data_IF_276011533869
#
_entry.id   IF_276011533869
#
_cell.length_a   1.000
_cell.length_b   1.000
_cell.length_c   1.000
_cell.angle_alpha   90.00
_cell.angle_beta   90.00
_cell.angle_gamma   90.00
#
_symmetry.space_group_name_H-M   'P 1'
#
loop_
_entity.id
_entity.type
_entity.pdbx_description
1 polymer ?
#
# COMPACT_ATOMS: atom_id res chain seq x y z
N UNK A 1 -20.34 -34.07 -29.85
CA UNK A 1 -19.24 -33.37 -28.76
C UNK A 1 -19.54 -32.48 -28.14
N UNK A 2 -20.15 -32.25 -26.81
CA UNK A 2 -20.69 -31.36 -26.34
C UNK A 2 -19.26 -30.52 -25.91
N UNK A 3 -19.15 -29.11 -26.54
CA UNK A 3 -18.25 -28.63 -26.53
C UNK A 3 -18.27 -27.45 -25.11
N UNK A 4 -18.17 -27.99 -23.93
CA UNK A 4 -17.57 -27.49 -22.60
C UNK A 4 -16.38 -26.86 -22.96
N UNK A 5 -16.83 -25.46 -23.19
CA UNK A 5 -15.72 -24.33 -22.69
C UNK A 5 -15.42 -24.68 -21.34
N UNK A 6 -14.64 -25.01 -21.08
CA UNK A 6 -13.76 -25.22 -19.60
C UNK A 6 -13.11 -24.01 -19.60
N UNK A 7 -13.48 -23.60 -18.11
CA UNK A 7 -12.74 -22.38 -17.71
C UNK A 7 -10.78 -22.47 -17.80
N UNK A 8 -10.71 -23.53 -17.95
CA UNK A 8 -9.19 -24.46 -18.28
C UNK A 8 -8.94 -23.65 -19.94
N UNK A 9 -9.73 -23.99 -20.77
CA UNK A 9 -9.22 -23.37 -22.30
C UNK A 9 -9.44 -22.23 -22.46
N UNK A 10 -10.73 -21.39 -21.62
CA UNK A 10 -10.32 -19.77 -21.94
C UNK A 10 -8.94 -19.21 -21.07
N UNK A 11 -8.16 -20.18 -19.99
CA UNK A 11 -6.89 -19.22 -19.33
C UNK A 11 -5.65 -19.81 -20.73
N UNK A 12 -5.81 -21.17 -21.15
CA UNK A 12 -5.06 -21.43 -22.09
C UNK A 12 -4.95 -20.40 -23.67
N UNK A 13 -6.36 -20.09 -23.81
CA UNK A 13 -6.28 -18.97 -25.32
C UNK A 13 -5.74 -17.59 -24.21
N UNK A 14 -6.15 -17.21 -23.61
CA UNK A 14 -5.71 -15.82 -22.67
C UNK A 14 -4.24 -15.75 -22.57
N UNK A 15 -3.63 -17.22 -22.24
CA UNK A 15 -2.06 -17.17 -22.33
C UNK A 15 -1.40 -17.64 -23.52
N UNK A 16 -2.00 -18.39 -24.60
CA UNK A 16 -1.95 -18.11 -26.08
C UNK A 16 -1.76 -17.22 -26.94
N UNK A 17 -2.15 -15.88 -26.24
CA UNK A 17 -2.66 -14.71 -26.85
C UNK A 17 -1.23 -13.97 -27.32
N UNK A 18 -0.56 -13.48 -28.61
CA UNK A 18 0.64 -13.34 -28.83
C UNK A 18 0.59 -11.63 -27.93
N UNK A 19 -0.59 -10.50 -28.10
CA UNK A 19 -0.40 -9.34 -27.56
C UNK A 19 -0.61 -9.65 -25.99
N UNK A 20 -1.14 -10.48 -25.32
CA UNK A 20 -0.98 -10.62 -23.87
C UNK A 20 0.31 -11.22 -23.31
N UNK A 21 0.86 -12.28 -24.16
CA UNK A 21 2.28 -12.18 -24.03
C UNK A 21 3.39 -11.37 -23.84
N UNK A 22 3.11 -10.35 -25.01
CA UNK A 22 3.88 -9.29 -25.37
C UNK A 22 3.83 -8.08 -24.12
N UNK A 23 2.65 -7.95 -23.81
CA UNK A 23 2.11 -6.91 -22.37
C UNK A 23 2.82 -7.80 -21.25
N UNK A 24 2.58 -9.25 -21.07
CA UNK A 24 3.05 -9.56 -19.65
C UNK A 24 4.62 -9.26 -19.92
N UNK A 25 5.24 -9.85 -20.83
CA UNK A 25 6.68 -9.33 -20.83
C UNK A 25 7.17 -8.22 -20.59
N UNK A 26 6.35 -7.06 -21.10
CA UNK A 26 7.22 -5.68 -21.02
C UNK A 26 6.60 -5.58 -19.44
N UNK A 27 5.50 -5.83 -18.48
CA UNK A 27 5.50 -5.66 -17.52
C UNK A 27 5.92 -6.06 -16.95
N UNK A 28 6.37 -7.30 -16.95
CA UNK A 28 7.60 -8.14 -15.97
C UNK A 28 9.03 -7.14 -15.72
N UNK A 29 9.59 -7.07 -17.24
CA UNK A 29 10.34 -5.93 -17.42
C UNK A 29 10.61 -4.75 -16.88
N UNK A 30 9.45 -4.36 -16.92
CA UNK A 30 8.95 -2.68 -15.74
C UNK A 30 9.21 -3.21 -14.31
N UNK A 31 8.32 -4.31 -13.64
CA UNK A 31 8.72 -4.69 -12.49
C UNK A 31 10.12 -4.81 -11.86
N UNK A 32 11.28 -5.30 -12.72
CA UNK A 32 12.78 -5.74 -13.05
C UNK A 32 13.18 -4.59 -13.12
N UNK A 33 13.15 -3.79 -13.63
CA UNK A 33 13.87 -2.12 -13.65
C UNK A 33 13.27 -1.55 -12.57
N UNK A 34 12.03 -1.49 -12.33
CA UNK A 34 11.75 -0.45 -10.87
C UNK A 34 12.46 -1.63 -9.67
N UNK A 35 12.34 -3.06 -9.47
CA UNK A 35 13.62 -3.43 -8.31
C UNK A 35 14.85 -3.31 -8.63
N UNK A 36 15.60 -2.91 -9.37
CA UNK A 36 16.44 -2.23 -9.58
C UNK A 36 16.86 -1.13 -9.21
N UNK A 37 15.67 -0.24 -9.30
CA UNK A 37 15.89 1.49 -8.99
C UNK A 37 15.70 1.19 -7.68
N UNK A 38 14.41 0.73 -7.11
CA UNK A 38 13.98 0.27 -5.35
C UNK A 38 15.01 0.13 -4.39
N UNK A 39 16.18 -1.09 -5.10
CA UNK A 39 16.80 -1.63 -4.42
C UNK A 39 18.23 -0.33 -4.21
N UNK A 40 18.12 0.60 -5.32
CA UNK A 40 19.18 1.28 -5.61
C UNK A 40 19.28 1.97 -4.63
N UNK A 41 17.64 2.89 -4.23
CA UNK A 41 17.33 3.54 -3.00
C UNK A 41 17.34 3.21 -1.81
N UNK A 42 16.70 1.86 -1.68
CA UNK A 42 17.25 1.34 -0.34
C UNK A 42 18.45 1.46 0.42
N UNK A 43 19.41 0.90 -1.16
CA UNK A 43 20.97 1.27 -0.21
C UNK A 43 21.34 2.62 -0.14
N UNK A 44 20.78 3.95 -0.70
CA UNK A 44 21.04 5.02 0.15
C UNK A 44 20.20 5.81 1.30
N UNK A 45 19.38 4.96 1.77
CA UNK A 45 18.71 4.61 3.22
C UNK A 45 19.87 4.46 3.96
N UNK A 46 20.90 3.58 3.87
CA UNK A 46 21.93 3.44 4.87
C UNK A 46 22.58 4.80 5.08
N UNK A 47 23.62 5.72 4.51
CA UNK A 47 24.24 6.71 4.02
C UNK A 47 22.95 7.81 5.16
N UNK A 48 21.53 7.97 4.86
CA UNK A 48 20.91 8.91 5.11
C UNK A 48 20.32 8.78 6.25
N UNK A 49 20.57 7.18 6.61
CA UNK A 49 20.64 7.13 8.49
C UNK A 49 21.49 7.66 9.42
N UNK A 50 22.72 7.18 8.53
CA UNK A 50 23.89 7.49 8.76
C UNK A 50 24.72 9.04 8.92
N UNK A 51 23.78 10.28 8.49
CA UNK A 51 23.95 11.57 8.54
C UNK A 51 23.02 12.15 9.23
N UNK A 52 21.57 11.38 8.92
CA UNK A 52 20.52 11.64 10.29
C UNK A 52 20.69 11.30 11.88
N UNK A 53 21.75 10.31 11.81
CA UNK A 53 22.15 10.22 13.66
C UNK A 53 23.26 11.38 13.35
N UNK A 54 24.39 11.37 12.61
CA UNK A 54 24.98 12.64 13.02
C UNK A 54 24.57 13.70 13.30
N UNK A 55 23.45 14.49 12.61
CA UNK A 55 22.71 15.97 12.60
C UNK A 55 22.03 15.51 13.77
N UNK A 56 21.08 14.75 14.47
CA UNK A 56 20.85 14.26 15.72
C UNK A 56 22.03 14.52 16.87
N UNK A 57 22.98 14.00 16.95
CA UNK A 57 24.51 13.74 17.94
C UNK A 57 24.45 15.54 18.12
N UNK A 58 24.62 16.05 17.25
CA UNK A 58 24.96 17.64 17.07
C UNK A 58 23.79 18.28 17.75
N UNK A 59 22.81 18.10 17.08
CA UNK A 59 21.10 19.01 17.97
C UNK A 59 20.93 18.44 19.31
N UNK A 60 21.20 16.96 19.68
CA UNK A 60 21.19 16.86 21.07
C UNK A 60 22.30 17.98 21.99
N UNK A 61 23.37 18.18 21.32
CA UNK A 61 24.72 18.46 22.13
C UNK A 61 24.53 20.05 21.96
N UNK A 62 23.73 20.50 21.01
CA UNK A 62 23.47 21.85 21.40
C UNK A 62 22.42 22.01 22.62
N UNK A 63 21.23 21.42 22.49
CA UNK A 63 20.13 21.68 23.71
C UNK A 63 20.98 21.44 24.93
N UNK A 64 21.40 20.27 25.01
CA UNK A 64 21.73 20.09 26.14
C UNK A 64 23.07 21.13 26.38
N UNK A 65 24.18 22.01 26.29
CA UNK A 65 24.71 22.71 26.04
C UNK A 65 24.10 23.53 26.13
N UNK A 66 22.86 24.31 25.78
CA UNK A 66 22.12 25.49 25.89
C UNK A 66 21.23 25.09 27.23
N UNK A 67 21.29 24.03 27.95
CA UNK A 67 20.64 24.10 29.29
C UNK A 67 21.58 24.26 30.22
N UNK A 68 22.28 23.37 30.21
CA UNK A 68 23.69 23.93 31.24
C UNK A 68 24.10 25.09 31.49
N UNK A 69 24.39 25.63 29.97
CA UNK A 69 24.55 27.41 30.10
C UNK A 69 24.04 28.18 30.74
N UNK A 70 22.29 27.89 30.26
CA UNK A 70 21.35 28.29 31.16
C UNK A 70 21.47 28.34 32.66
N UNK A 71 21.63 27.03 33.01
CA UNK A 71 21.49 27.07 34.65
C UNK A 71 22.44 27.46 35.26
N UNK A 72 23.77 27.79 34.76
CA UNK A 72 25.40 28.50 34.86
C UNK A 72 25.16 30.06 35.04
N UNK A 73 24.69 30.87 33.79
CA UNK A 73 24.25 32.18 33.92
C UNK A 73 23.45 32.51 34.64
N UNK A 74 22.20 31.50 35.39
CA UNK A 74 21.74 32.29 36.36
C UNK A 74 21.73 31.57 37.86
N UNK A 75 22.74 30.67 37.76
CA UNK A 75 23.57 30.46 39.26
C UNK A 75 22.87 29.37 40.46
N UNK A 76 21.82 29.24 39.44
CA UNK A 76 21.00 27.59 39.77
C UNK A 76 21.08 26.23 39.96
N UNK A 77 20.97 25.31 40.67
CA UNK A 77 20.78 24.16 39.90
C UNK A 77 19.60 23.95 39.15
N UNK A 78 19.98 22.43 37.95
CA UNK A 78 19.07 22.35 36.86
C UNK A 78 17.36 22.00 37.80
N UNK A 79 16.14 22.49 37.74
CA UNK A 79 15.14 21.75 37.89
C UNK A 79 15.07 20.48 37.56
N UNK A 80 14.65 19.20 38.19
CA UNK A 80 13.82 17.86 37.50
C UNK A 80 13.61 17.73 36.66
N UNK A 81 12.84 18.69 35.69
CA UNK A 81 12.47 18.78 34.58
C UNK A 81 13.81 18.75 33.54
N UNK A 82 14.42 19.89 33.70
CA UNK A 82 15.55 20.11 33.28
C UNK A 82 16.85 19.09 32.84
N UNK A 83 17.14 18.47 34.00
CA UNK A 83 17.23 16.94 34.40
C UNK A 83 17.46 16.40 33.44
N UNK A 84 15.82 15.85 33.32
CA UNK A 84 15.54 14.70 33.11
C UNK A 84 15.74 14.82 31.47
N UNK A 85 15.14 16.37 30.75
CA UNK A 85 15.52 16.93 29.43
C UNK A 85 17.43 16.21 28.87
N UNK A 86 18.32 16.65 29.82
CA UNK A 86 19.80 16.42 30.00
C UNK A 86 20.09 14.99 29.82
N UNK A 87 19.06 14.17 30.17
CA UNK A 87 19.21 12.67 30.39
C UNK A 87 18.76 11.90 28.91
N UNK A 88 17.73 12.80 28.39
CA UNK A 88 16.93 12.19 27.06
C UNK A 88 18.43 12.30 26.21
N UNK A 89 18.50 13.95 26.54
CA UNK A 89 19.76 14.39 25.27
C UNK A 89 21.37 13.25 25.31
N UNK A 90 21.94 13.09 26.34
CA UNK A 90 23.00 11.96 26.90
C UNK A 90 22.19 10.53 25.99
N UNK A 91 21.00 10.10 26.30
CA UNK A 91 20.35 8.70 25.83
C UNK A 91 20.49 8.96 24.01
N UNK A 92 19.82 10.25 23.57
CA UNK A 92 20.59 9.97 21.94
C UNK A 92 21.59 10.36 21.64
N UNK A 93 22.16 11.14 22.33
CA UNK A 93 23.78 10.99 21.62
C UNK A 93 24.27 10.19 22.10
N UNK A 94 24.45 9.34 22.77
CA UNK A 94 24.80 7.53 23.01
C UNK A 94 24.29 6.78 22.21
N UNK A 95 23.34 6.84 21.80
CA UNK A 95 22.82 6.47 21.13
C UNK A 95 23.16 6.39 19.39
N UNK A 96 23.24 7.51 19.25
CA UNK A 96 23.54 7.57 17.86
C UNK A 96 25.65 7.40 17.86
N UNK A 97 26.33 7.55 18.80
CA UNK A 97 27.69 7.36 19.07
C UNK A 97 27.88 5.48 18.62
N UNK A 98 26.70 4.85 19.56
CA UNK A 98 26.94 3.61 19.48
C UNK A 98 26.41 3.27 17.90
N UNK A 99 25.54 3.85 17.14
CA UNK A 99 25.05 3.53 15.92
C UNK A 99 26.46 3.68 14.89
N UNK A 100 27.29 4.60 15.08
CA UNK A 100 28.25 5.24 14.02
C UNK A 100 29.70 4.19 14.41
N UNK A 101 29.19 3.31 16.08
CA UNK A 101 30.42 2.33 16.23
C UNK A 101 30.38 0.71 15.71
N UNK A 102 28.76 0.83 15.14
CA UNK A 102 28.35 -0.14 14.58
C UNK A 102 27.68 -1.21 15.65
N UNK A 103 27.68 -0.64 16.75
CA UNK A 103 26.85 -1.36 18.01
C UNK A 103 25.52 -1.29 18.10
N UNK A 104 24.59 -2.15 17.37
CA UNK A 104 23.67 -1.52 16.42
C UNK A 104 21.92 -2.37 18.17
N UNK A 105 22.78 -3.08 18.57
CA UNK A 105 22.00 -3.65 20.37
C UNK A 105 22.13 -2.40 20.99
N UNK A 106 23.33 -1.64 21.16
CA UNK A 106 23.41 -0.88 21.96
C UNK A 106 22.44 0.41 21.48
N UNK A 107 22.84 0.78 20.33
CA UNK A 107 21.32 2.01 19.85
C UNK A 107 21.11 1.61 20.09
N UNK A 108 19.67 0.31 19.84
CA UNK A 108 18.50 0.21 20.15
C UNK A 108 18.05 0.21 21.73
N UNK A 109 18.52 -0.04 22.49
CA UNK A 109 18.48 0.13 23.52
C UNK A 109 18.27 1.36 24.58
N UNK A 110 19.40 2.35 23.57
CA UNK A 110 19.68 3.45 24.07
C UNK A 110 18.04 4.42 23.47
N UNK A 111 17.68 3.83 22.48
CA UNK A 111 16.77 4.90 21.46
C UNK A 111 15.38 4.44 22.30
N UNK A 112 15.25 3.23 22.47
CA UNK A 112 14.26 2.51 23.46
C UNK A 112 14.03 3.40 25.06
N UNK A 113 15.13 3.63 25.48
CA UNK A 113 15.32 4.66 26.85
C UNK A 113 15.12 5.98 26.37
N UNK A 114 15.53 6.68 25.70
CA UNK A 114 15.11 7.86 25.22
C UNK A 114 13.78 8.02 24.92
N UNK A 115 12.94 7.22 24.45
CA UNK A 115 11.38 7.15 23.94
C UNK A 115 10.97 7.08 25.08
N UNK A 116 11.23 6.17 26.07
CA UNK A 116 10.18 6.09 27.80
C UNK A 116 10.85 7.10 28.58
N UNK A 117 11.78 8.02 28.69
CA UNK A 117 12.05 8.56 28.95
C UNK A 117 11.04 10.29 28.35
N UNK A 118 10.80 9.98 27.41
CA UNK A 118 9.79 11.14 26.50
C UNK A 118 8.87 11.13 26.86
N UNK A 119 8.14 9.64 27.05
CA UNK A 119 6.73 9.16 27.31
C UNK A 119 6.83 9.75 28.95
N UNK A 120 7.62 9.94 29.83
CA UNK A 120 7.44 9.67 31.14
C UNK A 120 7.03 11.10 31.49
N UNK A 121 7.95 12.56 30.51
CA UNK A 121 7.42 13.56 30.23
C UNK A 121 6.10 13.98 29.60
N UNK A 122 5.91 13.31 28.92
CA UNK A 122 4.62 13.84 28.47
C UNK A 122 3.40 13.23 28.92
N UNK A 123 3.75 12.50 29.63
CA UNK A 123 2.28 11.93 30.60
C UNK A 123 2.53 12.63 32.05
N UNK A 124 3.56 13.33 32.66
CA UNK A 124 3.86 14.13 33.59
C UNK A 124 3.46 15.61 33.19
N UNK A 125 3.26 15.89 31.71
CA UNK A 125 3.04 17.60 31.96
C UNK A 125 1.40 17.75 31.00
N UNK A 126 0.87 16.32 30.57
CA UNK A 126 -0.16 16.08 29.76
C UNK A 126 -0.26 16.88 28.82
N UNK A 127 0.88 17.04 28.01
CA UNK A 127 1.10 17.78 26.81
C UNK A 127 0.58 17.18 25.76
N UNK A 128 0.38 17.33 25.16
CA UNK A 128 -0.85 16.54 24.10
C UNK A 128 -0.13 17.57 23.00
N UNK A 129 1.31 16.90 22.29
CA UNK A 129 2.68 18.00 21.66
C UNK A 129 1.79 18.48 20.60
N UNK A 130 1.51 19.96 20.99
CA UNK A 130 1.29 21.18 19.70
C UNK A 130 3.12 21.39 19.95
N UNK A 131 3.58 20.28 18.97
CA UNK A 131 5.00 20.83 18.93
C UNK A 131 4.80 21.96 17.39
N UNK A 132 4.74 23.02 17.49
CA UNK A 132 4.63 23.80 16.20
C UNK A 132 6.34 24.38 15.51
N UNK A 133 7.26 23.49 16.02
CA UNK A 133 8.37 23.94 15.76
C UNK A 133 9.26 23.19 15.55
N UNK A 134 9.27 21.87 15.57
CA UNK A 134 10.04 20.68 14.76
C UNK A 134 9.10 19.97 13.45
N UNK A 135 9.88 20.21 12.17
CA UNK A 135 8.80 20.21 11.27
C UNK A 135 7.02 20.74 10.93
N UNK A 136 6.99 21.95 10.56
CA UNK A 136 5.52 21.91 9.42
C UNK A 136 4.66 22.27 10.54
N UNK A 137 4.28 23.71 11.11
CA UNK A 137 2.92 24.04 11.75
C UNK A 137 1.94 22.59 11.17
N UNK A 138 1.17 22.11 11.65
CA UNK A 138 0.27 21.45 11.57
C UNK A 138 -0.91 20.84 12.81
N UNK A 139 -2.25 21.21 12.74
CA UNK A 139 -3.52 21.04 13.73
C UNK A 139 -3.37 19.53 14.20
N UNK A 140 -4.16 19.33 15.24
CA UNK A 140 -4.40 17.89 16.25
C UNK A 140 -4.76 16.85 15.44
N UNK A 141 -4.31 17.24 14.36
CA UNK A 141 -4.08 15.69 13.06
C UNK A 141 -2.93 15.16 13.24
N UNK A 142 -2.11 15.95 12.98
CA UNK A 142 -0.52 15.64 12.99
C UNK A 142 0.19 15.03 14.65
N UNK A 143 -0.28 15.56 15.83
CA UNK A 143 -0.54 15.02 16.87
C UNK A 143 -0.69 13.12 16.64
N UNK A 144 -1.97 12.96 16.69
CA UNK A 144 -2.19 11.84 16.25
C UNK A 144 -1.13 10.62 15.32
N UNK A 145 -1.00 11.20 14.12
CA UNK A 145 -0.20 10.72 13.51
C UNK A 145 1.92 10.09 14.01
N UNK A 146 1.56 11.14 14.65
CA UNK A 146 3.02 11.27 14.90
C UNK A 146 3.03 9.92 16.40
N UNK A 147 2.12 9.81 17.39
CA UNK A 147 2.07 9.59 18.45
C UNK A 147 1.46 7.70 17.64
N UNK A 148 1.04 7.46 16.31
CA UNK A 148 1.01 6.16 15.76
C UNK A 148 2.50 5.47 15.10
N UNK A 149 3.31 6.69 15.07
CA UNK A 149 4.53 6.31 14.20
C UNK A 149 5.43 6.08 15.18
N UNK A 150 5.68 6.97 16.03
CA UNK A 150 6.54 6.39 17.46
C UNK A 150 6.06 5.19 18.03
N UNK A 151 4.96 4.45 18.25
CA UNK A 151 4.12 3.31 18.70
C UNK A 151 5.06 2.51 17.62
N UNK A 152 4.67 2.58 16.53
CA UNK A 152 5.13 1.54 15.60
C UNK A 152 6.79 1.58 16.08
N UNK A 153 7.61 2.30 15.52
CA UNK A 153 9.24 2.45 16.04
C UNK A 153 9.52 1.70 17.05
N UNK A 154 8.85 2.09 18.44
CA UNK A 154 9.04 1.39 19.69
C UNK A 154 8.84 -0.12 19.42
N UNK A 155 7.61 -0.34 19.27
CA UNK A 155 7.44 -2.03 19.59
C UNK A 155 8.22 -2.37 18.03
N UNK A 156 9.16 -1.88 17.15
CA UNK A 156 10.07 -2.03 16.13
C UNK A 156 11.22 -2.94 16.92
N UNK A 157 11.44 -1.57 17.48
CA UNK A 157 13.15 -2.18 18.36
C UNK A 157 12.83 -2.88 19.45
N UNK A 158 11.92 -2.79 20.03
CA UNK A 158 11.75 -3.48 21.65
C UNK A 158 11.63 -5.29 20.78
N UNK A 159 11.02 -5.61 19.76
CA UNK A 159 10.85 -6.64 19.09
C UNK A 159 12.45 -7.19 18.48
N UNK A 160 13.59 -6.10 18.33
CA UNK A 160 14.30 -6.25 17.63
C UNK A 160 15.63 -6.68 18.97
N UNK A 161 15.58 -6.16 20.09
CA UNK A 161 15.85 -5.75 21.14
C UNK A 161 15.82 -8.14 21.69
N UNK A 162 14.73 -8.36 21.56
CA UNK A 162 14.18 -9.20 22.05
C UNK A 162 14.71 -10.57 21.11
N UNK A 163 15.12 -10.42 20.09
CA UNK A 163 15.98 -11.03 19.31
C UNK A 163 17.37 -11.39 18.72
N UNK A 164 18.19 -12.59 19.19
CA UNK A 164 19.43 -12.89 18.46
C UNK A 164 19.56 -12.44 16.81
N UNK A 165 19.20 -11.51 16.60
CA UNK A 165 19.79 -11.23 15.35
C UNK A 165 21.21 -11.43 15.10
N UNK A 166 21.89 -11.98 14.05
CA UNK A 166 23.51 -11.31 13.58
C UNK A 166 23.25 -9.28 13.40
N UNK A 167 24.80 -9.05 13.55
CA UNK A 167 24.64 -7.91 13.61
C UNK A 167 24.23 -6.72 12.02
N UNK A 168 24.39 -7.91 11.11
CA UNK A 168 23.95 -7.15 9.72
C UNK A 168 22.44 -7.10 9.34
N UNK A 169 22.00 -8.39 9.98
CA UNK A 169 20.45 -8.80 9.51
C UNK A 169 20.13 -7.74 10.86
N UNK A 170 20.30 -7.29 11.79
CA UNK A 170 20.14 -6.10 13.15
C UNK A 170 19.84 -5.10 12.25
N UNK A 171 20.99 -4.89 11.19
CA UNK A 171 21.16 -3.13 10.52
C UNK A 171 19.72 -3.15 9.80
N UNK A 172 19.81 -4.31 8.66
CA UNK A 172 18.62 -4.05 7.67
C UNK A 172 17.24 -4.53 8.31
N UNK A 173 17.10 -4.38 9.07
CA UNK A 173 15.97 -4.76 9.80
C UNK A 173 15.38 -3.64 10.77
N UNK A 174 16.58 -2.74 11.60
CA UNK A 174 16.39 -1.95 11.90
C UNK A 174 16.20 -0.51 10.50
N UNK A 175 17.26 -0.29 9.70
CA UNK A 175 16.81 0.70 8.88
C UNK A 175 15.12 0.36 8.07
N UNK A 176 14.71 -0.93 8.17
CA UNK A 176 13.82 -1.24 7.10
C UNK A 176 13.54 -1.61 5.66
N UNK A 177 15.33 -1.95 5.26
CA UNK A 177 15.32 -2.28 4.12
C UNK A 177 15.06 -3.90 3.77
N UNK A 178 15.05 -4.51 4.26
CA UNK A 178 14.68 -5.74 4.14
C UNK A 178 13.45 -6.24 2.53
N UNK A 179 13.33 -7.39 2.61
CA UNK A 179 12.41 -7.26 1.30
C UNK A 179 11.00 -7.04 1.96
N UNK A 180 10.65 -7.63 2.90
CA UNK A 180 9.22 -7.13 3.55
C UNK A 180 8.78 -6.36 4.01
N UNK A 181 9.51 -5.59 4.82
CA UNK A 181 9.56 -3.82 5.36
C UNK A 181 9.56 -2.81 3.87
N UNK A 182 10.33 -3.38 2.95
CA UNK A 182 10.85 -2.49 1.98
C UNK A 182 9.32 -2.20 1.01
N UNK A 183 8.91 -3.83 1.42
CA UNK A 183 7.36 -3.56 0.71
C UNK A 183 6.40 -2.65 0.80
N UNK A 184 6.14 -2.59 2.57
CA UNK A 184 4.71 -1.74 2.79
C UNK A 184 5.20 -0.32 2.42
N UNK A 185 5.99 0.33 2.12
CA UNK A 185 5.90 1.83 2.24
C UNK A 185 5.05 1.96 0.15
N UNK A 186 5.48 1.21 -0.77
CA UNK A 186 4.90 0.69 -1.94
C UNK A 186 3.25 0.73 -2.35
N UNK A 187 2.89 0.56 -0.46
CA UNK A 187 1.31 -0.12 -0.47
C UNK A 187 1.00 1.95 -0.42
N UNK A 188 1.17 2.66 -0.65
CA UNK A 188 0.64 3.96 0.06
C UNK A 188 0.98 4.62 -1.54
N UNK A 189 0.06 5.52 -1.74
CA UNK A 189 -0.45 6.45 -3.42
C UNK A 189 0.59 7.82 -3.02
N UNK A 190 2.00 7.56 -2.26
CA UNK A 190 2.46 9.25 -2.09
C UNK A 190 3.78 9.02 -3.06
N UNK A 191 3.78 10.29 -3.63
CA UNK A 191 4.57 10.66 -4.55
C UNK A 191 5.59 11.57 -4.22
N UNK A 192 6.90 10.98 -4.04
CA UNK A 192 7.43 10.32 -5.27
C UNK A 192 7.99 9.23 -5.10
N UNK A 193 7.69 8.10 -4.67
CA UNK A 193 8.68 6.90 -4.41
C UNK A 193 7.21 6.20 -5.23
N UNK A 194 6.44 6.08 -6.26
CA UNK A 194 5.21 5.40 -5.81
C UNK A 194 4.37 5.85 -6.71
N UNK A 195 4.82 4.74 -8.20
CA UNK A 195 3.97 3.88 -9.08
C UNK A 195 3.95 2.36 -8.85
N UNK A 196 4.51 1.83 -8.43
CA UNK A 196 4.17 0.27 -7.74
C UNK A 196 2.79 0.05 -7.84
N UNK A 197 2.06 0.17 -7.30
CA UNK A 197 1.08 0.21 -6.61
C UNK A 197 -0.19 0.83 -7.63
N UNK A 198 0.03 2.03 -8.36
CA UNK A 198 -0.85 2.34 -9.16
C UNK A 198 -0.82 2.00 -10.77
N UNK A 199 0.81 1.25 -10.72
CA UNK A 199 1.15 0.81 -12.18
C UNK A 199 0.06 -0.83 -12.10
N UNK A 200 0.39 -1.56 -11.13
CA UNK A 200 -0.34 -2.68 -11.37
C UNK A 200 -1.78 -3.05 -11.50
N UNK A 201 -2.33 -2.11 -11.32
CA UNK A 201 -3.97 -1.21 -11.79
C UNK A 201 -3.79 -1.11 -13.06
N UNK A 202 -3.06 -0.12 -13.47
CA UNK A 202 -3.20 0.38 -15.03
C UNK A 202 -2.41 -0.62 -15.79
N UNK A 203 -1.70 -2.08 -15.36
CA UNK A 203 -1.56 -3.06 -15.83
C UNK A 203 -2.58 -3.77 -16.03
N UNK A 204 -3.48 -4.13 -14.88
CA UNK A 204 -4.79 -4.58 -15.19
C UNK A 204 -5.91 -4.20 -15.80
N UNK A 205 -6.04 -2.67 -15.85
CA UNK A 205 -6.63 -2.01 -16.84
C UNK A 205 -6.46 -2.39 -18.37
N UNK A 206 -5.44 -2.23 -18.58
CA UNK A 206 -4.65 -2.31 -20.09
C UNK A 206 -4.88 -3.74 -20.66
N UNK A 207 -4.78 -4.61 -19.68
CA UNK A 207 -5.27 -5.95 -20.14
C UNK A 207 -6.70 -6.29 -20.23
N UNK A 208 -7.52 -5.72 -19.59
CA UNK A 208 -8.89 -6.15 -19.50
C UNK A 208 -9.70 -5.27 -20.72
N UNK A 209 -9.03 -3.48 -20.74
CA UNK A 209 -9.99 -2.70 -21.12
C UNK A 209 -10.51 -3.18 -22.75
N UNK A 210 -10.23 -4.43 -23.46
CA UNK A 210 -10.50 -5.00 -24.20
C UNK A 210 -11.13 -5.93 -24.27
N UNK A 211 -11.89 -6.66 -23.07
CA UNK A 211 -12.51 -7.86 -22.36
C UNK A 211 -13.56 -8.18 -23.42
N UNK A 212 -14.23 -7.92 -24.19
CA UNK A 212 -15.53 -8.02 -24.57
C UNK A 212 -15.44 -7.55 -26.18
N UNK A 213 -14.49 -6.53 -26.61
CA UNK A 213 -14.53 -5.89 -27.72
C UNK A 213 -14.27 -7.33 -28.57
N UNK A 214 -13.28 -8.25 -28.28
CA UNK A 214 -13.15 -9.43 -29.05
C UNK A 214 -14.10 -9.92 -30.07
N UNK A 215 -15.42 -9.83 -28.79
CA UNK A 215 -16.93 -10.85 -29.36
C UNK A 215 -17.15 -10.18 -30.65
N UNK A 216 -17.00 -8.67 -30.99
CA UNK A 216 -17.84 -7.98 -31.13
C UNK A 216 -17.38 -8.56 -33.36
N UNK A 217 -16.27 -9.02 -33.11
CA UNK A 217 -15.62 -9.08 -34.17
C UNK A 217 -15.83 -11.11 -35.06
N UNK A 218 -16.01 -11.52 -33.69
CA UNK A 218 -16.55 -12.85 -33.75
C UNK A 218 -17.98 -13.42 -33.35
N UNK A 219 -18.84 -12.44 -33.62
CA UNK A 219 -20.72 -12.50 -33.21
C UNK A 219 -21.09 -13.98 -33.82
N UNK A 220 -20.60 -14.13 -35.05
CA UNK A 220 -21.28 -15.43 -35.73
C UNK A 220 -20.80 -16.41 -34.93
N UNK A 221 -19.72 -16.83 -34.76
CA UNK A 221 -19.11 -17.73 -34.26
C UNK A 221 -20.07 -17.95 -32.17
N UNK A 222 -19.78 -16.84 -31.62
CA UNK A 222 -20.47 -16.81 -30.21
C UNK A 222 -21.98 -17.27 -30.19
N UNK A 223 -22.79 -16.89 -31.81
CA UNK A 223 -24.14 -17.40 -31.47
C UNK A 223 -24.60 -18.45 -31.56
N UNK A 224 -23.71 -19.41 -32.25
CA UNK A 224 -23.48 -21.03 -32.15
C UNK A 224 -23.22 -21.93 -31.37
N UNK A 225 -23.00 -21.24 -30.51
CA UNK A 225 -21.99 -21.58 -28.87
C UNK A 225 -23.53 -22.20 -28.04
N UNK A 226 -23.73 -22.97 -27.33
CA UNK A 226 -24.96 -23.44 -27.13
C UNK A 226 -24.51 -23.06 -25.05
N UNK A 227 -24.11 -21.77 -25.03
CA UNK A 227 -23.46 -21.56 -23.47
C UNK A 227 -24.81 -20.30 -23.04
N UNK A 228 -24.93 -20.55 -21.85
CA UNK A 228 -25.54 -19.19 -21.41
C UNK A 228 -24.70 -17.91 -21.25
N UNK A 229 -25.20 -17.20 -21.41
CA UNK A 229 -24.93 -15.38 -21.14
C UNK A 229 -24.37 -15.15 -19.74
N UNK A 230 -24.54 -15.55 -18.78
CA UNK A 230 -24.27 -15.61 -17.54
C UNK A 230 -23.00 -16.50 -17.70
N UNK A 231 -22.86 -17.83 -17.69
CA UNK A 231 -21.95 -18.38 -17.90
C UNK A 231 -20.67 -18.08 -18.67
N UNK A 232 -21.24 -17.53 -19.48
CA UNK A 232 -20.15 -16.89 -20.89
C UNK A 232 -18.80 -16.17 -19.90
N UNK A 233 -20.08 -14.55 -19.62
CA UNK A 233 -19.50 -13.95 -19.12
C UNK A 233 -18.41 -14.07 -17.47
N UNK A 234 -18.63 -14.93 -16.97
CA UNK A 234 -18.49 -15.32 -15.57
C UNK A 234 -16.84 -16.28 -16.00
N UNK A 235 -16.78 -16.80 -16.81
CA UNK A 235 -15.86 -17.79 -17.07
C UNK A 235 -14.90 -16.90 -17.73
N UNK A 236 -15.39 -15.89 -18.63
CA UNK A 236 -14.50 -15.25 -18.92
C UNK A 236 -13.59 -13.92 -18.12
N UNK A 237 -14.99 -13.44 -17.15
CA UNK A 237 -13.99 -12.51 -15.94
C UNK A 237 -13.03 -12.92 -15.17
N UNK A 238 -13.64 -14.39 -14.60
CA UNK A 238 -12.90 -15.65 -13.99
C UNK A 238 -11.29 -15.94 -14.16
N UNK A 239 -11.62 -15.91 -15.67
CA UNK A 239 -10.36 -16.75 -16.10
C UNK A 239 -9.54 -15.57 -16.76
N UNK A 240 -9.89 -14.41 -16.96
CA UNK A 240 -8.68 -13.04 -16.84
C UNK A 240 -7.96 -12.26 -15.50
N UNK A 241 -9.06 -12.64 -14.22
CA UNK A 241 -8.87 -12.39 -13.02
C UNK A 241 -7.80 -13.42 -12.54
N UNK A 242 -7.93 -14.39 -12.86
CA UNK A 242 -7.11 -15.63 -12.68
C UNK A 242 -5.96 -15.15 -12.95
N UNK A 243 -5.66 -15.10 -14.55
CA UNK A 243 -4.42 -14.52 -15.36
C UNK A 243 -3.79 -13.30 -14.71
N UNK A 244 -4.33 -12.25 -14.42
CA UNK A 244 -3.40 -10.92 -13.83
C UNK A 244 -3.33 -11.44 -12.78
N UNK A 245 -3.96 -11.96 -11.93
CA UNK A 245 -3.45 -12.24 -10.01
C UNK A 245 -2.24 -13.27 -10.07
N UNK A 246 -2.28 -13.77 -11.12
CA UNK A 246 -0.82 -15.00 -11.14
C UNK A 246 0.10 -14.23 -11.83
N UNK A 247 0.39 -13.14 -12.63
CA UNK A 247 1.28 -12.31 -13.71
C UNK A 247 1.81 -11.07 -12.32
N UNK A 248 0.34 -10.89 -11.73
CA UNK A 248 1.42 -9.83 -10.32
C UNK A 248 1.75 -10.67 -9.32
N UNK A 249 0.90 -11.99 -8.78
CA UNK A 249 1.81 -12.77 -7.97
C UNK A 249 3.69 -12.97 -8.63
N UNK A 250 3.91 -13.28 -9.39
CA UNK A 250 5.08 -13.07 -9.77
C UNK A 250 6.19 -12.17 -9.96
N UNK A 251 4.94 -11.16 -10.29
CA UNK A 251 5.83 -9.28 -10.21
C UNK A 251 6.17 -9.30 -8.81
N UNK A 252 5.60 -9.63 -7.41
CA UNK A 252 5.83 -9.76 -6.20
C UNK A 252 6.77 -10.56 -6.15
N UNK A 253 7.24 -12.01 -6.81
CA UNK A 253 8.46 -12.75 -6.11
C UNK A 253 9.31 -12.18 -6.75
N UNK A 254 9.42 -11.82 -8.20
CA UNK A 254 10.68 -10.68 -8.59
C UNK A 254 11.39 -9.93 -7.57
N UNK A 255 9.83 -9.05 -7.30
CA UNK A 255 10.69 -7.82 -6.46
C UNK A 255 10.89 -8.66 -5.22
N UNK A 256 10.68 -9.29 -4.20
CA UNK A 256 10.95 -9.94 -2.88
C UNK A 256 12.37 -10.46 -3.70
N UNK A 257 12.38 -11.65 -4.57
CA UNK A 257 13.37 -11.52 -4.56
C UNK A 257 14.89 -10.93 -4.95
N UNK A 258 14.96 -9.96 -6.02
CA UNK A 258 15.63 -9.12 -6.25
C UNK A 258 16.31 -8.42 -5.00
N UNK A 259 15.18 -7.53 -3.95
CA UNK A 259 15.86 -7.20 -2.82
C UNK A 259 16.14 -7.95 -1.72
N UNK A 260 15.70 -9.57 -1.13
CA UNK A 260 16.04 -10.46 -0.47
C UNK A 260 17.89 -10.75 -0.80
N UNK A 261 17.86 -10.99 -2.09
CA UNK A 261 19.17 -11.09 -2.50
C UNK A 261 20.80 -10.16 -2.22
N UNK A 262 20.16 -9.44 -1.54
CA UNK A 262 20.99 -7.95 -1.40
C UNK A 262 20.61 -7.61 0.34
N UNK A 263 19.65 -7.37 0.40
CA UNK A 263 18.95 -6.75 2.03
C UNK A 263 18.75 -8.04 3.01
N UNK A 264 18.32 -8.79 2.15
CA UNK A 264 17.82 -10.15 3.05
C UNK A 264 16.04 -10.00 3.49
N UNK A 265 15.60 -10.82 3.26
CA UNK A 265 14.06 -11.35 3.28
C UNK A 265 13.34 -10.72 4.23
N UNK A 266 13.87 -10.43 5.29
CA UNK A 266 13.23 -9.70 6.87
C UNK A 266 12.72 -10.79 7.54
N UNK A 267 12.33 -10.60 8.76
CA UNK A 267 11.39 -12.07 9.51
C UNK A 267 10.08 -11.52 9.54
N UNK A 268 9.19 -12.28 8.97
CA UNK A 268 7.60 -12.65 8.94
C UNK A 268 7.35 -12.57 10.11
N UNK A 269 7.81 -13.37 10.94
CA UNK A 269 7.21 -13.45 12.97
C UNK A 269 7.61 -11.85 13.79
N UNK A 270 8.04 -10.79 13.09
CA UNK A 270 8.06 -9.70 13.46
C UNK A 270 7.02 -8.64 13.43
N UNK A 271 6.62 -8.03 14.58
CA UNK A 271 5.13 -7.55 14.24
C UNK A 271 4.91 -6.27 14.31
N UNK A 272 4.31 -5.72 13.64
CA UNK A 272 3.68 -4.27 13.24
C UNK A 272 2.40 -4.01 13.50
N UNK A 273 2.37 -2.58 13.63
CA UNK A 273 1.03 -1.60 14.28
C UNK A 273 0.14 -1.66 13.04
N UNK A 274 -1.34 -1.81 13.06
CA UNK A 274 -2.14 -1.33 12.16
C UNK A 274 -2.97 -0.88 13.20
N UNK A 275 -4.22 -0.42 12.07
CA UNK A 275 -5.16 0.57 12.88
C UNK A 275 -6.71 -0.26 12.09
N UNK A 276 -7.10 -0.35 13.13
CA UNK A 276 -8.85 -0.86 12.89
C UNK A 276 -9.60 -0.38 13.53
N UNK A 277 -10.78 0.99 12.82
CA UNK A 277 -11.33 1.78 13.56
C UNK A 277 -10.53 2.43 14.80
N UNK A 278 -9.80 3.41 14.37
CA UNK A 278 -8.87 3.78 15.36
C UNK A 278 -7.87 3.52 16.31
N UNK A 279 -8.30 1.90 16.55
CA UNK A 279 -7.43 1.34 17.45
C UNK A 279 -6.29 0.42 16.68
N UNK A 280 -5.68 0.96 17.67
CA UNK A 280 -3.51 -0.15 17.61
C UNK A 280 -4.23 -1.68 17.63
N UNK A 281 -4.06 -2.41 16.47
CA UNK A 281 -3.76 -3.91 16.67
C UNK A 281 -2.71 -4.33 16.14
N UNK A 282 -1.70 -5.12 16.94
CA UNK A 282 -0.22 -5.72 16.40
C UNK A 282 -0.82 -6.77 15.63
N UNK A 283 -0.21 -7.08 14.01
CA UNK A 283 -0.06 -8.26 13.70
C UNK A 283 1.51 -8.54 13.25
N UNK A 284 1.67 -9.91 13.08
CA UNK A 284 2.77 -10.02 12.40
C UNK A 284 2.85 -9.55 10.71
N UNK A 285 4.11 -9.62 10.08
CA UNK A 285 4.30 -9.29 9.28
C UNK A 285 3.55 -9.98 8.02
N UNK A 286 3.83 -11.52 8.44
CA UNK A 286 3.19 -12.35 8.03
C UNK A 286 1.54 -12.08 7.47
N UNK A 287 0.90 -11.85 8.65
CA UNK A 287 -0.77 -11.96 8.66
C UNK A 287 -0.70 -10.29 7.82
N UNK A 288 0.22 -9.38 7.73
CA UNK A 288 -0.29 -8.22 6.94
C UNK A 288 -0.10 -8.43 5.15
N UNK A 289 1.04 -9.25 4.64
CA UNK A 289 1.36 -9.52 3.82
C UNK A 289 0.17 -10.51 3.17
N UNK A 290 -0.68 -11.44 3.90
CA UNK A 290 -1.65 -12.45 3.38
C UNK A 290 -3.04 -10.78 3.06
N UNK A 291 -2.95 -10.05 3.75
CA UNK A 291 -3.99 -8.79 4.07
C UNK A 291 -3.91 -8.07 2.69
N UNK A 292 -2.56 -7.82 2.55
CA UNK A 292 -2.26 -7.04 1.00
C UNK A 292 -2.76 -7.65 0.08
N UNK A 293 -2.51 -9.09 0.14
CA UNK A 293 -2.59 -10.16 -1.07
C UNK A 293 -4.08 -10.31 -1.58
N UNK A 294 -4.60 -9.99 -0.34
CA UNK A 294 -6.40 -10.39 -0.22
C UNK A 294 -6.81 -8.80 -0.83
N UNK A 295 -6.31 -7.66 -0.50
CA UNK A 295 -6.72 -6.25 -1.35
C UNK A 295 -6.19 -6.21 -2.71
N UNK A 296 -4.98 -6.47 -3.11
CA UNK A 296 -4.58 -6.85 -4.27
C UNK A 296 -5.59 -7.73 -5.20
N UNK A 297 -6.07 -8.62 -4.82
CA UNK A 297 -6.92 -9.57 -5.41
C UNK A 297 -8.39 -9.32 -5.48
N UNK A 298 -8.83 -8.55 -4.41
CA UNK A 298 -10.38 -7.92 -4.66
C UNK A 298 -10.15 -6.74 -5.74
N UNK A 299 -9.35 -5.82 -5.59
CA UNK A 299 -9.01 -4.48 -6.21
C UNK A 299 -8.98 -5.42 -8.05
N UNK A 300 -8.08 -6.13 -8.37
CA UNK A 300 -8.10 -6.74 -9.41
C UNK A 300 -9.30 -7.29 -9.89
N UNK A 301 -10.36 -7.92 -8.79
CA UNK A 301 -11.85 -8.57 -9.36
C UNK A 301 -12.57 -7.46 -9.53
N UNK A 302 -12.26 -6.28 -8.87
CA UNK A 302 -13.12 -5.02 -9.08
C UNK A 302 -13.17 -4.04 -10.43
N UNK A 303 -11.64 -4.14 -10.84
CA UNK A 303 -11.11 -3.41 -12.19
C UNK A 303 -11.37 -4.20 -13.49
N UNK A 304 -11.57 -5.69 -13.07
CA UNK A 304 -12.17 -6.20 -14.68
C UNK A 304 -13.88 -6.44 -14.31
N UNK A 305 -13.86 -6.31 -13.37
CA UNK A 305 -15.58 -6.42 -13.12
C UNK A 305 -16.16 -4.74 -13.42
N UNK A 306 -15.49 -4.24 -13.21
CA UNK A 306 -15.55 -2.45 -14.10
C UNK A 306 -15.36 -2.74 -15.65
N UNK A 307 -14.70 -3.19 -16.17
CA UNK A 307 -14.05 -3.09 -17.48
C UNK A 307 -15.54 -3.72 -18.58
N UNK A 308 -15.45 -5.22 -17.75
CA UNK A 308 -16.94 -5.72 -18.18
C UNK A 308 -17.99 -4.83 -18.22
N UNK A 309 -18.54 -3.99 -17.33
CA UNK A 309 -19.33 -3.25 -17.48
C UNK A 309 -19.36 -2.45 -18.52
N UNK A 310 -18.07 -1.27 -17.94
CA UNK A 310 -17.94 -0.38 -19.68
C UNK A 310 -17.62 -0.89 -21.14
N UNK A 311 -16.84 -1.68 -21.19
CA UNK A 311 -17.31 -2.57 -22.82
C UNK A 311 -18.61 -2.87 -22.83
N UNK A 312 -19.94 -3.52 -22.30
CA UNK A 312 -21.11 -3.41 -21.91
C UNK A 312 -21.52 -1.97 -22.87
N UNK A 313 -21.25 -1.03 -22.03
CA UNK A 313 -21.85 0.21 -21.84
C UNK A 313 -21.19 1.33 -23.54
N UNK A 314 -20.14 1.30 -23.47
CA UNK A 314 -19.53 2.04 -24.31
C UNK A 314 -19.05 1.16 -25.92
N UNK A 315 -18.79 0.07 -25.62
CA UNK A 315 -18.12 -0.92 -26.81
C UNK A 315 -17.34 -0.10 -27.80
N UNK A 316 -16.72 0.38 -27.30
CA UNK A 316 -15.43 1.33 -27.13
C UNK A 316 -14.20 1.59 -26.46
N UNK A 317 -13.03 0.68 -26.54
CA UNK A 317 -11.81 0.39 -26.02
C UNK A 317 -10.92 1.94 -25.27
N UNK A 318 -10.98 2.90 -26.15
CA UNK A 318 -10.14 4.54 -25.46
C UNK A 318 -11.43 4.92 -24.25
N UNK A 319 -12.47 4.62 -24.56
CA UNK A 319 -13.57 5.35 -23.79
C UNK A 319 -13.14 4.39 -22.26
N UNK A 320 -13.30 3.21 -22.37
CA UNK A 320 -12.96 1.76 -21.17
C UNK A 320 -12.02 2.15 -20.82
N UNK A 321 -10.95 2.60 -21.71
CA UNK A 321 -9.43 3.04 -20.67
C UNK A 321 -9.06 3.97 -19.86
N UNK A 322 -9.78 4.95 -20.68
CA UNK A 322 -10.27 6.55 -19.67
C UNK A 322 -10.85 6.57 -18.32
N UNK A 323 -11.97 6.02 -18.88
CA UNK A 323 -13.03 5.62 -17.40
C UNK A 323 -12.44 5.04 -16.53
N UNK A 324 -11.90 4.33 -16.72
CA UNK A 324 -10.91 2.85 -15.82
C UNK A 324 -9.65 4.09 -15.30
N UNK A 325 -8.84 4.46 -16.14
CA UNK A 325 -7.73 5.59 -15.55
C UNK A 325 -8.45 6.87 -13.88
N UNK A 326 -9.68 7.11 -14.96
CA UNK A 326 -10.45 8.03 -13.93
C UNK A 326 -11.00 7.53 -12.87
N UNK A 327 -11.27 6.58 -12.74
CA UNK A 327 -11.54 5.80 -11.65
C UNK A 327 -10.48 4.95 -10.42
N UNK A 328 -9.89 5.02 -11.24
CA UNK A 328 -8.45 4.33 -10.51
C UNK A 328 -8.12 5.87 -9.54
N UNK A 329 -7.57 7.02 -9.93
CA UNK A 329 -6.79 8.52 -9.68
C UNK A 329 -8.04 9.37 -8.98
N UNK A 330 -9.24 9.22 -9.00
CA UNK A 330 -10.42 9.76 -8.75
C UNK A 330 -10.03 10.39 -7.03
N UNK A 331 -9.88 9.55 -6.74
CA UNK A 331 -9.38 9.85 -5.00
C UNK A 331 -8.04 10.81 -4.61
N UNK A 332 -7.09 10.35 -5.86
CA UNK A 332 -5.78 11.19 -5.18
C UNK A 332 -6.60 12.65 -6.24
N UNK A 333 -7.07 13.01 -7.32
CA UNK A 333 -7.43 14.29 -7.39
C UNK A 333 -8.12 15.01 -6.79
N UNK A 334 -9.11 13.90 -6.37
CA UNK A 334 -10.02 14.98 -5.04
C UNK A 334 -9.41 15.19 -3.65
N UNK A 335 -7.77 14.20 -3.12
CA UNK A 335 -7.26 14.78 -2.09
C UNK A 335 -6.24 16.38 -2.49
N UNK A 336 -5.79 15.88 -3.98
CA UNK A 336 -5.14 17.69 -4.08
C UNK A 336 -6.28 18.31 -4.39
N UNK A 337 -7.56 18.60 -4.76
CA UNK A 337 -8.47 19.36 -4.64
C UNK A 337 -9.56 19.96 -3.45
N UNK A 338 -8.64 19.24 -2.64
CA UNK A 338 -9.32 19.34 -1.20
C UNK A 338 -11.06 19.18 -0.91
N UNK A 339 -11.31 18.14 -1.87
CA UNK A 339 -12.63 17.80 -1.77
C UNK A 339 -12.87 16.72 -0.71
N UNK A 340 -14.07 17.03 0.12
CA UNK A 340 -14.46 16.40 1.22
C UNK A 340 -15.87 15.54 0.90
N UNK A 341 -15.77 14.40 0.70
CA UNK A 341 -16.85 13.84 0.18
C UNK A 341 -17.40 12.62 1.68
N UNK A 342 -18.24 13.49 1.89
CA UNK A 342 -19.15 12.03 2.76
C UNK A 342 -19.37 11.30 2.29
N UNK A 343 -19.39 10.00 3.34
CA UNK A 343 -19.46 8.73 3.34
C UNK A 343 -18.64 7.94 1.62
N UNK A 344 -17.25 8.34 1.67
CA UNK A 344 -16.15 8.20 1.11
C UNK A 344 -15.64 6.82 1.44
N UNK A 345 -15.48 6.07 2.32
CA UNK A 345 -15.52 4.96 3.01
C UNK A 345 -16.60 3.65 2.20
N UNK A 346 -17.23 4.07 1.76
CA UNK A 346 -18.20 3.60 0.73
C UNK A 346 -18.16 2.95 -0.64
N UNK A 347 -17.02 3.83 -1.15
CA UNK A 347 -16.60 3.89 -2.47
C UNK A 347 -15.61 3.33 -2.97
N UNK A 348 -15.50 2.08 -3.75
CA UNK A 348 -14.32 1.47 -3.86
C UNK A 348 -13.23 2.25 -4.32
N UNK A 349 -13.31 2.91 -4.63
CA UNK A 349 -12.33 3.96 -5.15
C UNK A 349 -11.15 4.40 -4.46
N UNK A 350 -11.49 4.71 -3.10
CA UNK A 350 -10.91 5.13 -1.55
C UNK A 350 -10.13 3.51 -1.61
N UNK A 351 -10.00 2.52 -1.81
CA UNK A 351 -9.41 1.38 -1.50
C UNK A 351 -8.35 1.22 -2.57
N UNK A 352 -8.32 1.76 -3.33
CA UNK A 352 -6.92 2.18 -3.91
C UNK A 352 -5.38 2.14 -3.22
N UNK A 353 -5.46 3.20 -2.65
CA UNK A 353 -4.59 3.51 -1.42
C UNK A 353 -4.97 2.76 -0.36
N UNK A 354 -4.79 1.30 0.07
CA UNK A 354 -5.75 0.54 0.94
C UNK A 354 -4.19 0.28 2.07
N UNK A 355 -2.78 0.89 1.66
CA UNK A 355 -1.82 1.01 2.42
C UNK A 355 -2.67 2.12 3.34
N UNK A 356 -2.82 3.24 3.35
CA UNK A 356 -3.22 4.44 3.76
C UNK A 356 -4.97 3.75 5.06
N UNK A 357 -5.35 3.12 4.68
CA UNK A 357 -6.36 2.17 5.08
C UNK A 357 -6.05 1.30 6.52
N UNK A 358 -5.03 0.68 6.14
CA UNK A 358 -4.03 -0.62 7.10
C UNK A 358 -3.94 0.71 7.69
N UNK A 359 -3.24 1.39 7.47
CA UNK A 359 -2.06 2.06 8.76
C UNK A 359 -3.10 3.37 9.30
N UNK A 360 -4.33 3.37 9.48
CA UNK A 360 -5.22 4.57 9.68
C UNK A 360 -5.27 6.15 9.21
N UNK A 361 -4.24 5.81 8.36
CA UNK A 361 -4.01 7.86 7.64
C UNK A 361 -5.04 8.03 7.12
N UNK A 362 -5.85 7.12 6.48
CA UNK A 362 -7.64 8.01 5.74
C UNK A 362 -8.47 8.03 6.80
N UNK A 363 -8.40 7.22 8.13
CA UNK A 363 -9.51 8.13 9.31
C UNK A 363 -9.18 10.05 9.50
N UNK A 364 -7.73 10.08 9.41
CA UNK A 364 -6.72 11.16 10.05
C UNK A 364 -7.66 12.26 9.17
N UNK A 365 -7.09 11.91 7.30
CA UNK A 365 -7.72 12.90 6.74
C UNK A 365 -9.20 13.25 6.25
N UNK A 366 -10.09 11.97 6.78
CA UNK A 366 -10.98 12.34 6.17
C UNK A 366 -12.02 11.87 7.27
N UNK A 367 -12.06 13.15 8.09
CA UNK A 367 -12.84 13.72 9.82
C UNK A 367 -14.30 12.53 9.61
N UNK A 368 -15.04 12.62 8.88
CA UNK A 368 -16.50 11.54 8.40
C UNK A 368 -15.86 10.33 7.64
N UNK A 369 -15.00 9.77 7.34
CA UNK A 369 -14.63 8.71 6.96
C UNK A 369 -14.39 7.38 7.90
N UNK A 370 -15.51 7.09 8.12
CA UNK A 370 -14.94 5.45 9.01
C UNK A 370 -14.41 4.39 7.96
N UNK A 371 -13.23 3.89 7.61
CA UNK A 371 -12.17 3.31 7.09
C UNK A 371 -12.00 2.32 8.10
N UNK A 372 -12.01 1.38 7.46
CA UNK A 372 -11.87 -0.45 8.29
C UNK A 372 -11.49 -0.89 7.04
N UNK A 373 -10.09 -2.14 7.01
CA UNK A 373 -9.75 -3.06 6.45
C UNK A 373 -10.91 -4.15 5.99
N UNK A 374 -11.87 -4.17 6.82
CA UNK A 374 -13.11 -5.23 6.67
C UNK A 374 -14.56 -4.82 5.79
N UNK A 375 -14.44 -3.25 6.02
CA UNK A 375 -15.31 -2.30 5.23
C UNK A 375 -14.83 -2.45 3.87
N UNK A 376 -13.72 -2.53 3.61
CA UNK A 376 -13.07 -2.10 2.38
C UNK A 376 -13.17 -3.57 1.63
N UNK A 377 -13.10 -4.62 2.36
CA UNK A 377 -13.25 -6.23 1.60
C UNK A 377 -14.73 -6.29 1.26
N UNK A 378 -15.59 -5.63 2.09
CA UNK A 378 -17.34 -5.62 1.76
C UNK A 378 -17.61 -5.07 0.46
N UNK A 379 -17.11 -3.40 0.67
CA UNK A 379 -17.56 -2.62 -0.48
C UNK A 379 -16.80 -3.27 -1.83
N UNK A 380 -15.39 -3.58 -1.83
CA UNK A 380 -14.66 -4.28 -3.04
C UNK A 380 -15.56 -5.59 -3.72
N UNK A 381 -15.91 -6.24 -2.41
CA UNK A 381 -16.60 -7.45 -3.00
C UNK A 381 -18.23 -6.96 -3.71
N UNK A 382 -19.13 -6.22 -2.83
CA UNK A 382 -20.48 -5.68 -3.39
C UNK A 382 -20.37 -5.15 -4.58
N UNK A 383 -19.18 -4.06 -4.62
CA UNK A 383 -19.46 -3.11 -5.88
C UNK A 383 -18.93 -4.34 -7.32
N UNK A 384 -17.86 -5.28 -7.03
CA UNK A 384 -17.89 -6.09 -7.73
C UNK A 384 -18.91 -7.04 -8.60
N UNK A 385 -19.69 -7.48 -7.71
CA UNK A 385 -20.84 -8.43 -8.07
C UNK A 385 -22.23 -7.50 -8.43
N UNK A 386 -22.28 -6.19 -8.59
CA UNK A 386 -23.43 -5.08 -8.69
C UNK A 386 -22.75 -4.91 -10.32
N UNK A 387 -21.19 -4.51 -10.46
CA UNK A 387 -20.54 -4.11 -11.87
C UNK A 387 -20.94 -5.66 -12.25
N UNK A 388 -20.85 -6.42 -12.12
CA UNK A 388 -20.86 -7.73 -12.62
C UNK A 388 -22.47 -8.19 -13.43
N UNK A 389 -23.36 -7.91 -12.42
CA UNK A 389 -24.60 -8.42 -12.08
C UNK A 389 -25.07 -7.12 -13.63
N UNK A 390 -24.86 -5.72 -13.21
CA UNK A 390 -25.44 -4.63 -14.61
C UNK A 390 -24.40 -5.08 -16.13
N UNK A 391 -23.30 -6.04 -15.53
CA UNK A 391 -22.61 -6.16 -17.05
C UNK A 391 -23.62 -6.98 -17.79
N UNK A 392 -24.38 -7.88 -17.26
CA UNK A 392 -24.84 -9.79 -18.00
C UNK A 392 -26.20 -8.55 -18.32
N UNK A 393 -27.04 -7.67 -17.66
CA UNK A 393 -28.26 -6.93 -17.44
C UNK A 393 -27.85 -6.50 -19.12
N UNK A 394 -27.10 -5.42 -19.37
CA UNK A 394 -26.68 -4.99 -20.38
C UNK A 394 -26.68 -5.69 -21.51
N UNK A 395 -25.62 -6.67 -21.53
CA UNK A 395 -25.55 -7.83 -22.65
C UNK A 395 -26.82 -8.61 -23.18
N UNK A 396 -27.36 -9.12 -22.23
CA UNK A 396 -28.74 -9.51 -22.24
C UNK A 396 -29.94 -8.54 -23.46
N UNK A 397 -30.01 -7.63 -22.75
CA UNK A 397 -30.52 -6.12 -23.09
C UNK A 397 -30.46 -5.71 -24.39
N UNK A 398 -28.69 -5.86 -24.93
CA UNK A 398 -28.52 -5.65 -26.39
C UNK A 398 -28.87 -6.45 -27.31
N UNK A 399 -28.67 -8.04 -26.72
CA UNK A 399 -29.01 -9.12 -27.86
C UNK A 399 -30.86 -9.40 -27.44
N UNK A 400 -31.66 -9.02 -26.83
CA UNK A 400 -32.51 -9.17 -26.97
C UNK A 400 -33.32 -7.78 -27.90
N UNK A 401 -32.64 -6.75 -28.00
CA UNK A 401 -32.94 -5.45 -29.20
C UNK A 401 -32.70 -6.20 -30.18
N UNK A 402 -31.43 -6.18 -30.84
CA UNK A 402 -31.05 -6.79 -31.99
C UNK A 402 -31.83 -8.06 -32.36
N UNK A 403 -32.43 -9.09 -31.67
CA UNK A 403 -33.19 -10.09 -32.15
C UNK A 403 -35.06 -9.40 -32.89
N UNK A 404 -35.20 -8.16 -31.74
CA UNK A 404 -36.15 -7.69 -32.44
C UNK A 404 -36.02 -6.82 -33.42
N UNK A 405 -34.95 -5.95 -33.95
CA UNK A 405 -34.82 -5.49 -35.05
C UNK A 405 -34.24 -6.48 -36.21
N UNK A 406 -34.00 -7.71 -35.93
CA UNK A 406 -34.08 -8.54 -37.47
C UNK A 406 -35.58 -9.16 -37.70
N UNK A 407 -35.81 -9.08 -36.88
CA UNK A 407 -37.65 -9.28 -36.64
C UNK A 407 -38.65 -8.69 -37.84
N UNK A 408 -37.97 -7.19 -37.57
CA UNK A 408 -38.88 -6.25 -38.30
C UNK A 408 -38.32 -5.78 -39.44
N UNK A 409 -36.76 -6.11 -40.07
CA UNK A 409 -36.38 -5.97 -41.07
C UNK A 409 -36.68 -7.21 -42.31
N UNK A 410 -37.15 -8.35 -41.63
CA UNK A 410 -37.66 -9.78 -42.76
C UNK A 410 -39.16 -9.73 -42.77
#
# INVERSE_FOLDING_TARGET
MKGESNMKSQIIMVLTNRLVRIQVIIFLSIVFIFSILHLYELNHQYQLMNEYTQTNIKIHEQYKNSLLMNSKMSQRDLHEDEKLFVEIDNAYIDAGNAFQNRDYRKYIQLMIKAWELEDSIREKYDITITNKNTLGSTTSKNGILFKKQTQQSMLHYQQLEDKNFDDKNVLNELIGITAIQSFLPLLDFKIPNIFFLPFLFLFTLVMFNTIFLSDSKHRSLLNVKPISNFRYIIQKIMSKWIVISFVQFVSFLIYFGMISIKNGIGDFTLKTVIFENDTPITISYFSLFLIILCFVLLLNLFIVSLCSLLNQLFSNQILTFLFGIIVIFLETVMKVLNVEMPYIGFIPLSYFSFGSVIYGVKNEFYLNGHFSMVQGVLVLVITSVICFIFSIGIKTLKEKRERYEKIFLH
#
